data_IF_118609789552
#
_entry.id   IF_118609789552
#
_cell.length_a   1.000
_cell.length_b   1.000
_cell.length_c   1.000
_cell.angle_alpha   90.00
_cell.angle_beta   90.00
_cell.angle_gamma   90.00
#
_symmetry.space_group_name_H-M   'P 1'
#
loop_
_entity.id
_entity.type
_entity.pdbx_description
1 polymer ?
#
# COMPACT_ATOMS: atom_id res chain seq x y z
N UNK A 1 -11.32 -9.34 -1.75
CA UNK A 1 -9.92 -10.28 -2.07
C UNK A 1 -9.70 -11.27 -2.21
N UNK A 2 -10.50 -12.61 -1.24
CA UNK A 2 -10.68 -13.36 -1.40
C UNK A 2 -11.23 -14.00 -3.01
N UNK A 3 -10.95 -14.79 -3.87
CA UNK A 3 -11.53 -15.31 -4.99
C UNK A 3 -12.67 -15.70 -4.89
N UNK A 4 -14.05 -16.08 -5.55
CA UNK A 4 -15.28 -15.86 -5.40
C UNK A 4 -15.76 -15.54 -4.21
N UNK A 5 -15.33 -14.96 -3.06
CA UNK A 5 -15.84 -14.41 -2.10
C UNK A 5 -16.83 -13.66 -2.14
N UNK A 6 -17.00 -12.38 -3.24
CA UNK A 6 -17.89 -11.66 -3.71
C UNK A 6 -19.35 -12.13 -4.35
N UNK A 7 -19.41 -13.48 -4.95
CA UNK A 7 -20.41 -14.08 -4.91
C UNK A 7 -20.67 -15.20 -4.46
N UNK A 8 -20.12 -15.15 -3.05
CA UNK A 8 -20.26 -16.19 -2.08
C UNK A 8 -19.89 -17.71 -2.57
N UNK A 9 -19.20 -17.88 -3.06
CA UNK A 9 -18.19 -19.23 -3.51
C UNK A 9 -16.77 -18.62 -3.27
N UNK A 10 -16.12 -18.62 -2.15
CA UNK A 10 -14.88 -18.18 -1.83
C UNK A 10 -13.99 -19.60 -2.08
N UNK A 11 -12.77 -19.11 -2.58
CA UNK A 11 -11.91 -20.52 -3.27
C UNK A 11 -11.19 -20.57 -1.95
N UNK A 12 -10.83 -19.63 -1.08
CA UNK A 12 -9.98 -20.18 0.30
C UNK A 12 -10.24 -19.77 1.06
N UNK A 13 -9.92 -20.06 2.02
CA UNK A 13 -10.08 -19.13 3.75
C UNK A 13 -9.28 -17.73 4.10
N UNK A 14 -7.83 -17.78 2.97
CA UNK A 14 -6.98 -16.68 3.18
C UNK A 14 -6.41 -16.40 1.71
N UNK A 15 -5.70 -15.66 1.63
CA UNK A 15 -4.80 -14.67 0.29
C UNK A 15 -4.19 -13.66 0.79
N UNK A 16 -3.13 -13.74 0.17
CA UNK A 16 -2.00 -12.91 0.41
C UNK A 16 -1.15 -12.38 -1.29
N UNK A 17 -0.87 -11.24 -0.72
CA UNK A 17 0.45 -10.83 -1.75
C UNK A 17 1.60 -10.34 -1.15
N UNK A 18 2.72 -10.52 -2.14
CA UNK A 18 4.29 -10.32 -2.05
C UNK A 18 4.48 -9.28 -2.93
N UNK A 19 5.11 -8.40 -2.70
CA UNK A 19 6.09 -6.99 -3.63
C UNK A 19 7.48 -7.71 -3.12
N UNK A 20 8.37 -8.36 -4.38
CA UNK A 20 9.59 -8.57 -4.35
C UNK A 20 10.38 -6.90 -4.70
N UNK A 21 11.23 -6.15 -3.78
CA UNK A 21 11.58 -4.84 -4.00
C UNK A 21 13.29 -4.84 -4.39
N UNK A 22 14.12 -4.05 -5.07
CA UNK A 22 15.35 -4.60 -5.39
C UNK A 22 15.71 -3.46 -4.79
N UNK A 23 16.50 -3.22 -4.26
CA UNK A 23 17.35 -2.02 -3.81
C UNK A 23 18.66 -1.70 -4.85
N UNK A 24 18.84 -0.42 -4.79
CA UNK A 24 20.21 0.41 -5.65
C UNK A 24 21.51 -0.93 -5.78
N UNK A 25 21.90 -1.54 -4.68
CA UNK A 25 23.04 -2.24 -4.55
C UNK A 25 22.40 -3.88 -5.09
N UNK A 26 21.24 -4.06 -5.44
CA UNK A 26 21.16 -5.64 -6.04
C UNK A 26 20.48 -5.90 -4.86
N UNK A 27 20.54 -5.94 -3.95
CA UNK A 27 19.76 -6.76 -2.29
C UNK A 27 17.99 -6.72 -2.49
N UNK A 28 17.83 -7.55 -2.47
CA UNK A 28 16.08 -8.16 -2.53
C UNK A 28 15.57 -7.69 -1.41
N UNK A 29 14.11 -7.06 -1.26
CA UNK A 29 13.77 -7.01 0.33
C UNK A 29 12.30 -7.37 -0.20
N UNK A 30 11.44 -8.40 0.45
CA UNK A 30 10.26 -9.03 0.59
C UNK A 30 9.32 -8.22 1.25
N UNK A 31 8.61 -7.61 1.26
CA UNK A 31 7.14 -7.14 1.35
C UNK A 31 5.79 -8.35 1.42
N UNK A 32 4.78 -8.75 2.31
CA UNK A 32 4.51 -9.58 2.18
C UNK A 32 3.12 -9.20 3.06
N UNK A 33 1.65 -8.99 2.54
CA UNK A 33 0.77 -8.84 3.16
C UNK A 33 -0.43 -9.67 2.70
N UNK A 34 -0.71 -11.16 4.06
CA UNK A 34 -1.69 -11.75 3.83
C UNK A 34 -3.03 -11.00 4.90
N UNK A 35 -4.20 -12.21 3.74
CA UNK A 35 -5.54 -11.72 4.59
C UNK A 35 -6.43 -13.26 5.31
N UNK A 36 -6.51 -13.36 6.37
CA UNK A 36 -7.10 -14.54 6.93
C UNK A 36 -9.09 -13.93 7.50
N UNK A 37 -9.29 -14.93 7.94
CA UNK A 37 -10.52 -14.94 8.53
C UNK A 37 -10.55 -13.73 9.93
N UNK A 38 -9.40 -13.80 10.51
CA UNK A 38 -8.91 -13.35 11.83
C UNK A 38 -8.11 -11.72 12.24
N UNK A 39 -8.05 -11.04 10.58
CA UNK A 39 -7.33 -10.03 9.88
C UNK A 39 -6.48 -10.38 8.97
N UNK A 40 -5.47 -9.34 9.66
CA UNK A 40 -4.08 -9.01 7.98
C UNK A 40 -2.94 -9.37 8.94
N UNK A 41 -1.84 -10.05 8.24
CA UNK A 41 -0.75 -10.58 8.54
C UNK A 41 0.09 -9.79 8.32
N UNK A 42 1.30 -9.45 8.61
CA UNK A 42 2.48 -8.52 7.96
C UNK A 42 4.19 -9.44 8.17
N UNK A 43 4.27 -9.15 6.88
CA UNK A 43 5.77 -10.11 6.78
C UNK A 43 6.83 -8.87 5.69
N UNK A 44 8.06 -8.93 6.86
CA UNK A 44 9.11 -8.30 5.76
C UNK A 44 10.08 -9.31 6.07
N UNK A 45 10.82 -9.94 4.80
CA UNK A 45 11.89 -10.99 4.38
C UNK A 45 11.47 -12.13 5.40
N UNK A 46 10.13 -12.42 4.90
CA UNK A 46 9.76 -13.30 5.63
C UNK A 46 8.91 -13.32 7.01
N UNK A 47 9.88 -12.73 7.89
CA UNK A 47 9.94 -12.36 9.06
C UNK A 47 8.11 -11.83 9.75
N UNK A 48 7.52 -12.32 10.51
CA UNK A 48 6.09 -11.92 10.85
C UNK A 48 6.51 -10.26 11.42
N UNK A 49 5.78 -8.60 11.40
CA UNK A 49 6.34 -7.73 12.33
C UNK A 49 4.72 -6.84 12.01
N UNK A 50 4.72 -6.29 13.23
CA UNK A 50 3.65 -4.80 13.13
C UNK A 50 3.34 -4.13 11.89
N UNK A 51 2.06 -3.88 12.27
CA UNK A 51 1.50 -3.03 10.96
C UNK A 51 2.83 -1.39 10.91
N UNK A 52 3.20 -1.13 11.57
CA UNK A 52 3.62 -0.22 12.51
C UNK A 52 5.33 -0.23 11.67
N UNK A 53 5.60 -1.26 12.11
CA UNK A 53 7.05 -1.98 11.51
C UNK A 53 7.12 -1.99 9.99
N UNK A 54 5.93 -2.89 9.74
CA UNK A 54 5.54 -2.81 8.28
C UNK A 54 5.65 -1.16 7.48
N UNK A 55 5.20 -0.47 7.87
CA UNK A 55 4.93 0.54 7.05
C UNK A 55 6.24 1.70 7.30
N UNK A 56 6.66 1.24 8.30
CA UNK A 56 8.16 2.33 8.59
C UNK A 56 9.33 1.43 7.59
N UNK A 57 9.28 0.37 7.38
CA UNK A 57 9.98 -0.60 6.49
C UNK A 57 10.01 -0.08 4.59
N UNK A 58 8.43 0.07 4.50
CA UNK A 58 7.74 0.83 3.33
C UNK A 58 8.46 2.40 3.00
N UNK A 59 8.55 3.12 4.32
CA UNK A 59 8.81 4.74 4.29
C UNK A 59 10.41 4.67 3.62
N UNK A 60 11.28 3.53 4.73
CA UNK A 60 12.89 3.46 4.07
C UNK A 60 12.91 3.67 2.60
N UNK A 61 12.04 2.75 2.07
CA UNK A 61 11.73 2.76 0.15
C UNK A 61 11.04 3.74 -0.63
N UNK A 62 10.87 4.98 0.35
CA UNK A 62 10.39 6.07 -0.26
C UNK A 62 8.65 5.48 -0.54
N UNK A 63 7.99 5.28 0.05
CA UNK A 63 6.34 4.36 -0.08
C UNK A 63 6.30 4.67 0.95
N UNK A 64 5.39 5.61 0.64
CA UNK A 64 4.38 6.28 2.23
C UNK A 64 3.14 6.49 1.99
N UNK A 65 2.74 5.21 2.65
CA UNK A 65 1.23 4.26 2.26
C UNK A 65 0.02 5.88 2.50
N UNK A 66 0.07 6.53 3.54
CA UNK A 66 -0.66 7.88 4.48
C UNK A 66 -0.75 8.91 2.95
N UNK A 67 0.60 9.08 2.24
CA UNK A 67 0.36 10.41 1.32
C UNK A 67 -0.11 10.07 0.38
N UNK A 68 0.21 8.44 0.07
CA UNK A 68 -0.11 7.81 -1.12
C UNK A 68 0.63 8.14 -2.82
N UNK A 69 1.64 8.66 -2.28
CA UNK A 69 2.99 9.03 -3.03
C UNK A 69 2.94 8.22 -4.47
N UNK A 70 2.45 6.68 -4.52
CA UNK A 70 2.60 6.44 -5.31
C UNK A 70 1.54 5.49 -6.50
N UNK A 71 0.29 6.02 -6.08
CA UNK A 71 -0.67 5.59 -6.54
C UNK A 71 -1.70 6.45 -7.25
N UNK A 72 -2.09 6.67 -8.55
CA UNK A 72 -2.90 7.02 -9.39
C UNK A 72 -4.36 6.50 -9.57
N UNK A 73 -5.62 6.80 -8.93
CA UNK A 73 -6.67 5.96 -8.95
C UNK A 73 -7.00 6.27 -10.51
N UNK A 74 -8.13 5.58 -11.38
CA UNK A 74 -9.13 5.92 -12.58
C UNK A 74 -9.66 7.59 -12.47
N UNK A 75 -9.46 8.01 -13.00
CA UNK A 75 -9.90 9.25 -13.15
C UNK A 75 -9.21 10.10 -12.12
N UNK A 76 -8.29 9.60 -11.58
CA UNK A 76 -7.67 10.95 -10.67
C UNK A 76 -7.16 12.11 -10.71
N UNK A 77 -6.09 11.54 -12.33
CA UNK A 77 -5.59 12.72 -13.17
C UNK A 77 -6.60 13.83 -13.39
N UNK A 78 -7.58 13.90 -13.60
CA UNK A 78 -8.59 14.52 -14.74
C UNK A 78 -9.13 15.41 -12.64
N UNK A 79 -9.50 14.31 -12.05
CA UNK A 79 -10.08 15.42 -10.83
C UNK A 79 -9.36 16.37 -10.03
N UNK A 80 -7.57 15.81 -10.47
CA UNK A 80 -6.59 16.85 -9.54
C UNK A 80 -6.65 18.12 -11.00
N UNK A 81 -6.98 17.97 -12.31
CA UNK A 81 -6.53 19.04 -13.16
C UNK A 81 -7.82 20.19 -13.30
N UNK A 82 -9.40 19.66 -12.08
CA UNK A 82 -10.47 20.35 -12.08
C UNK A 82 -10.32 21.11 -10.50
N UNK A 83 -9.18 20.88 -10.22
CA UNK A 83 -9.16 21.01 -8.34
C UNK A 83 -8.79 23.28 -9.15
N UNK A 84 -9.27 23.84 -8.10
CA UNK A 84 -9.21 25.22 -8.06
C UNK A 84 -7.69 25.48 -7.11
N UNK A 85 -7.38 26.84 -6.67
CA UNK A 85 -6.13 27.09 -6.61
C UNK A 85 -5.96 26.37 -4.77
N UNK A 86 -7.10 27.09 -4.34
CA UNK A 86 -7.32 26.74 -2.64
C UNK A 86 -7.02 25.14 -3.07
N UNK A 87 -7.80 24.01 -3.52
CA UNK A 87 -8.02 22.91 -3.25
C UNK A 87 -6.24 22.20 -3.56
N UNK A 88 -6.13 22.97 -4.68
CA UNK A 88 -4.22 22.38 -4.69
C UNK A 88 -3.57 22.70 -3.55
N UNK A 89 -3.82 23.87 -3.26
CA UNK A 89 -2.65 24.40 -1.84
C UNK A 89 -2.58 23.45 -0.56
N UNK A 90 -4.22 22.87 -0.46
CA UNK A 90 -4.68 22.23 0.71
C UNK A 90 -3.68 20.63 0.20
N UNK A 91 -3.81 20.26 -1.06
CA UNK A 91 -3.43 19.21 -0.98
C UNK A 91 -1.86 19.38 -1.09
N UNK A 92 -1.33 20.20 -1.20
CA UNK A 92 -0.22 20.20 -1.06
C UNK A 92 1.09 20.25 0.13
N UNK A 93 -0.07 21.06 1.09
CA UNK A 93 -0.08 21.33 2.72
C UNK A 93 -0.05 19.36 3.38
N UNK A 94 -1.18 18.95 2.68
CA UNK A 94 -1.23 17.34 2.97
C UNK A 94 -0.36 16.70 3.10
N UNK A 95 0.44 16.65 1.14
CA UNK A 95 1.52 15.92 0.92
C UNK A 95 2.56 16.12 2.14
N UNK A 96 3.20 17.72 2.75
CA UNK A 96 4.33 17.90 3.15
C UNK A 96 4.13 17.59 4.50
N UNK A 97 2.99 17.49 5.16
CA UNK A 97 2.64 16.10 6.89
C UNK A 97 3.26 14.89 6.58
N UNK A 98 3.61 14.47 5.74
CA UNK A 98 4.10 13.21 5.47
C UNK A 98 5.72 13.26 5.28
#
# INVERSE_FOLDING_TARGET
LIHGATVGKPAANRCYVTMNYENDDGTMLTFTRSVTSAGSEYRVDGKVVSPQQYNHALEQINIFMKAKNCLVYQGQVEQVALKNPRELTQMFEEISRF
#
